data_IF_689714350603
#
_entry.id   IF_689714350603
#
_cell.length_a   1.000
_cell.length_b   1.000
_cell.length_c   1.000
_cell.angle_alpha   90.00
_cell.angle_beta   90.00
_cell.angle_gamma   90.00
#
_symmetry.space_group_name_H-M   'P 1'
#
loop_
_entity.id
_entity.type
_entity.pdbx_description
1 polymer ?
#
# COMPACT_ATOMS: atom_id res chain seq x y z
N UNK A 1 11.75 10.20 -6.53
CA UNK A 1 10.56 9.71 -6.14
C UNK A 1 10.29 8.63 -5.00
N UNK A 2 9.17 8.87 -4.23
CA UNK A 2 9.23 8.37 -3.02
C UNK A 2 9.81 6.87 -2.94
N UNK A 3 10.26 5.98 -1.67
CA UNK A 3 10.86 4.99 -1.67
C UNK A 3 9.38 4.08 -1.59
N UNK A 4 8.87 3.26 -2.03
CA UNK A 4 7.91 2.19 -1.97
C UNK A 4 8.60 0.79 -1.18
N UNK A 5 7.59 0.85 0.51
CA UNK A 5 8.05 -0.17 1.22
C UNK A 5 6.61 -0.89 1.50
N UNK A 6 6.66 -2.29 0.58
CA UNK A 6 5.68 -3.25 1.40
C UNK A 6 6.03 -3.73 2.29
N UNK A 7 4.53 -3.75 3.61
CA UNK A 7 4.87 -4.93 4.55
C UNK A 7 4.27 -6.15 4.55
N UNK A 8 5.04 -7.47 3.91
CA UNK A 8 4.31 -8.61 3.55
C UNK A 8 4.70 -9.87 4.40
N UNK A 9 3.77 -10.42 4.90
CA UNK A 9 4.32 -11.96 5.63
C UNK A 9 2.86 -12.70 5.42
N UNK A 10 3.24 -14.05 4.90
CA UNK A 10 1.69 -14.74 4.73
C UNK A 10 0.87 -15.19 6.24
N UNK A 11 1.45 -15.03 7.10
CA UNK A 11 0.88 -15.44 8.79
C UNK A 11 0.52 -14.37 9.15
N UNK A 12 -0.38 -14.43 9.05
CA UNK A 12 -1.53 -13.89 9.83
C UNK A 12 -0.95 -13.38 11.61
N UNK A 13 -1.46 -12.48 11.81
CA UNK A 13 -1.57 -11.69 13.64
C UNK A 13 -0.14 -11.55 14.14
N UNK A 14 1.28 -11.72 12.47
CA UNK A 14 3.02 -11.24 13.03
C UNK A 14 2.81 -10.09 13.21
N UNK A 15 1.90 -8.77 12.96
CA UNK A 15 2.25 -6.92 13.19
C UNK A 15 2.39 -6.77 11.81
N UNK A 16 1.89 -7.08 11.05
CA UNK A 16 1.80 -6.78 9.63
C UNK A 16 1.32 -5.13 9.52
N UNK A 17 -0.18 -5.20 10.01
CA UNK A 17 -0.62 -3.62 10.27
C UNK A 17 -0.54 -2.73 11.06
N UNK A 18 0.05 -3.22 11.91
CA UNK A 18 0.64 -2.58 13.23
C UNK A 18 2.19 -1.99 12.94
N UNK A 19 3.02 -2.54 12.36
CA UNK A 19 3.89 -2.41 11.60
C UNK A 19 3.70 -0.76 10.49
N UNK A 20 3.00 -1.05 9.56
CA UNK A 20 2.51 -0.09 8.49
C UNK A 20 2.07 1.20 9.19
N UNK A 21 1.25 0.75 9.31
CA UNK A 21 0.97 2.44 10.54
C UNK A 21 1.79 2.88 11.15
N UNK A 22 2.15 2.17 12.12
CA UNK A 22 3.61 2.81 13.23
C UNK A 22 4.65 2.98 12.32
N UNK A 23 4.96 2.08 11.51
CA UNK A 23 6.22 2.88 10.55
C UNK A 23 6.17 3.96 10.19
N UNK A 24 4.96 4.01 8.96
CA UNK A 24 4.10 5.49 8.21
C UNK A 24 4.29 6.69 9.44
N UNK A 25 3.20 6.28 10.65
CA UNK A 25 3.40 7.56 11.45
C UNK A 25 4.87 7.77 12.36
N UNK A 26 5.62 7.21 12.09
CA UNK A 26 7.14 7.41 12.78
C UNK A 26 8.19 8.26 11.98
N UNK A 27 7.99 7.48 10.28
CA UNK A 27 8.68 8.67 9.58
C UNK A 27 7.47 10.17 9.31
N UNK A 28 7.00 9.98 9.42
CA UNK A 28 5.96 11.19 8.79
C UNK A 28 6.25 12.23 10.51
N UNK A 29 6.73 11.66 11.64
CA UNK A 29 6.90 11.76 12.85
C UNK A 29 8.10 12.79 12.74
N UNK A 30 9.45 12.66 12.08
CA UNK A 30 10.43 13.12 11.48
C UNK A 30 10.61 13.98 10.19
N UNK A 31 9.03 14.30 10.02
CA UNK A 31 8.68 15.49 8.76
C UNK A 31 9.46 14.86 7.54
N UNK A 32 9.43 13.51 7.00
CA UNK A 32 9.24 12.83 5.92
C UNK A 32 8.01 12.45 5.62
N UNK A 33 7.52 13.21 4.05
CA UNK A 33 6.25 13.05 3.39
C UNK A 33 5.79 11.03 3.68
N UNK A 34 4.77 11.47 3.57
CA UNK A 34 4.24 9.53 3.91
C UNK A 34 3.03 9.14 3.60
N UNK A 35 3.04 8.34 2.51
CA UNK A 35 1.81 8.16 2.07
C UNK A 35 1.40 6.38 2.89
N UNK A 36 0.62 6.11 3.66
CA UNK A 36 0.34 4.95 3.46
C UNK A 36 -1.00 4.26 3.23
N UNK A 37 -0.63 3.17 2.26
CA UNK A 37 -1.44 2.37 1.06
C UNK A 37 -2.29 1.19 2.02
N UNK A 38 -3.62 0.77 2.25
CA UNK A 38 -4.31 -0.15 2.69
C UNK A 38 -4.40 -0.97 1.90
N UNK A 39 -3.92 -2.22 0.99
CA UNK A 39 -4.57 -2.96 0.51
C UNK A 39 -5.09 -4.35 0.99
N UNK A 40 -5.39 -4.36 2.24
CA UNK A 40 -6.43 -5.28 2.63
C UNK A 40 -7.60 -5.15 2.79
N UNK A 41 -8.28 -5.96 2.27
CA UNK A 41 -9.64 -5.86 2.35
C UNK A 41 -10.40 -6.10 3.84
N UNK A 42 -9.29 -5.55 4.72
CA UNK A 42 -9.94 -6.02 6.55
C UNK A 42 -10.38 -4.54 6.31
N UNK A 43 -9.78 -3.70 5.93
CA UNK A 43 -9.39 -1.97 6.51
C UNK A 43 -8.77 -1.74 7.64
N UNK A 44 -7.93 -3.11 8.45
CA UNK A 44 -7.68 -2.29 9.79
C UNK A 44 -6.57 -1.46 9.93
N UNK A 45 -5.74 -1.11 9.04
CA UNK A 45 -4.78 -0.04 8.94
C UNK A 45 -5.45 1.27 8.28
N UNK A 46 -6.94 1.45 7.14
CA UNK A 46 -6.81 2.73 7.76
C UNK A 46 -8.48 2.89 8.80
N UNK A 47 -8.73 2.17 9.76
CA UNK A 47 -9.48 2.39 10.60
C UNK A 47 -8.16 2.89 11.72
N UNK A 48 -7.40 2.23 11.76
CA UNK A 48 -6.00 2.31 12.40
C UNK A 48 -5.40 3.57 12.36
N UNK A 49 -5.72 4.62 11.24
CA UNK A 49 -5.20 6.01 11.88
C UNK A 49 -6.54 6.81 11.98
N UNK A 50 -7.98 6.51 11.82
CA UNK A 50 -8.89 7.23 12.63
C UNK A 50 -10.11 7.19 11.27
N UNK A 51 -9.80 6.54 10.40
CA UNK A 51 -10.85 6.84 9.12
C UNK A 51 -11.90 5.56 9.08
N UNK A 52 -12.69 6.10 8.59
CA UNK A 52 -14.23 4.90 8.52
C UNK A 52 -14.16 4.66 7.21
N UNK A 53 -13.61 3.37 7.41
CA UNK A 53 -14.00 3.09 5.36
C UNK A 53 -15.16 2.68 4.63
N UNK A 54 -16.34 3.10 5.28
CA UNK A 54 -18.21 3.45 4.97
C UNK A 54 -17.78 5.10 4.35
N UNK A 55 -17.11 5.95 5.05
CA UNK A 55 -17.26 7.50 5.05
C UNK A 55 -16.01 7.69 3.73
N UNK A 56 -15.22 7.30 3.40
CA UNK A 56 -14.38 7.15 2.21
C UNK A 56 -14.84 7.64 0.78
N UNK A 57 -14.73 8.70 -0.26
CA UNK A 57 -15.34 8.79 -1.11
C UNK A 57 -14.83 7.58 -2.20
N UNK A 58 -13.37 7.20 -2.59
CA UNK A 58 -12.69 6.48 -2.66
C UNK A 58 -11.60 5.62 -2.41
N UNK A 59 -11.23 4.29 -2.32
CA UNK A 59 -10.55 3.44 -2.05
C UNK A 59 -9.48 3.00 -2.93
N UNK A 60 -8.44 1.87 -2.42
CA UNK A 60 -7.48 1.64 -3.03
C UNK A 60 -8.31 0.45 -4.52
N UNK A 61 -9.55 0.16 -3.76
CA UNK A 61 -10.82 -0.18 -4.77
C UNK A 61 -10.68 0.41 -5.96
N UNK A 62 -11.41 1.42 -6.08
CA UNK A 62 -11.82 2.18 -7.18
C UNK A 62 -10.53 2.61 -7.83
N UNK A 63 -9.66 2.57 -7.32
CA UNK A 63 -8.40 2.77 -8.07
C UNK A 63 -7.68 1.15 -8.79
N UNK A 64 -7.54 -0.16 -8.08
CA UNK A 64 -7.37 -1.32 -8.52
C UNK A 64 -8.69 -1.26 -10.10
N UNK A 65 -9.27 -1.27 -10.14
CA UNK A 65 -10.83 -1.47 -11.13
C UNK A 65 -10.49 0.07 -12.08
N UNK A 66 -9.53 1.05 -12.19
CA UNK A 66 -9.46 2.11 -13.07
C UNK A 66 -10.68 2.96 -13.06
N UNK A 67 -11.46 2.80 -11.66
CA UNK A 67 -12.73 3.46 -12.15
C UNK A 67 -11.90 5.20 -11.50
N UNK A 68 -10.99 5.52 -10.50
CA UNK A 68 -10.31 6.98 -9.96
C UNK A 68 -8.90 6.61 -10.30
N UNK A 69 -7.94 8.07 -10.62
CA UNK A 69 -6.85 7.81 -10.29
C UNK A 69 -6.77 7.56 -8.58
N UNK A 70 -5.06 6.98 -8.46
CA UNK A 70 -4.52 6.74 -7.23
C UNK A 70 -4.85 8.39 -6.26
N UNK A 71 -4.39 9.09 -7.39
CA UNK A 71 -4.18 10.68 -6.52
C UNK A 71 -5.63 11.28 -5.81
N UNK A 72 -6.64 10.96 -6.65
CA UNK A 72 -7.89 10.99 -6.01
C UNK A 72 -8.43 10.00 -5.11
N UNK A 73 -7.91 9.56 -4.70
CA UNK A 73 -8.25 8.20 -3.45
C UNK A 73 -6.83 8.86 -2.12
N UNK A 74 -6.36 9.67 -2.42
CA UNK A 74 -5.47 10.02 -1.08
C UNK A 74 -6.75 10.95 -0.03
N UNK A 75 -6.55 10.50 1.07
CA UNK A 75 -7.05 11.15 2.11
C UNK A 75 -6.11 11.94 3.32
N UNK A 76 -6.41 12.75 3.70
CA UNK A 76 -5.56 13.48 4.64
C UNK A 76 -5.94 13.09 5.88
N UNK A 77 -4.83 12.44 7.00
CA UNK A 77 -4.89 11.84 8.57
C UNK A 77 -5.00 13.59 9.46
N UNK A 78 -5.31 12.86 10.67
CA UNK A 78 -4.96 13.80 12.00
C UNK A 78 -3.40 14.50 11.91
N UNK A 79 -2.36 13.49 11.46
CA UNK A 79 -0.98 13.03 11.63
C UNK A 79 -0.31 14.02 10.58
N UNK A 80 0.22 15.08 10.50
CA UNK A 80 1.16 16.39 10.06
C UNK A 80 1.80 15.30 9.10
N UNK A 81 2.38 15.59 7.63
CA UNK A 81 2.89 14.51 6.56
C UNK A 81 2.38 12.89 6.49
N UNK A 82 1.61 12.62 6.95
CA UNK A 82 1.36 11.18 7.23
C UNK A 82 -0.17 11.42 6.44
N UNK A 83 -0.52 11.07 4.87
CA UNK A 83 -1.74 10.55 3.94
C UNK A 83 -1.80 9.12 4.02
N UNK A 84 -3.03 9.18 3.15
CA UNK A 84 -3.36 7.79 3.33
C UNK A 84 -4.17 7.30 1.84
N UNK A 85 -4.23 5.81 1.45
CA UNK A 85 -4.94 5.93 0.54
C UNK A 85 -6.08 4.57 0.82
N UNK A 86 -6.89 4.41 1.68
CA UNK A 86 -8.08 3.92 2.55
C UNK A 86 -8.18 2.44 2.09
N UNK A 87 -8.02 1.44 2.37
CA UNK A 87 -9.02 -0.22 1.94
C UNK A 87 -10.40 -0.03 2.27
N UNK A 88 -11.21 -0.82 1.57
CA UNK A 88 -12.73 -1.03 1.59
C UNK A 88 -13.32 -2.30 1.25
N UNK A 89 -14.19 -2.95 1.90
CA UNK A 89 -14.42 -4.41 1.62
C UNK A 89 -14.77 -4.67 0.64
N UNK A 90 -14.96 -3.88 -0.40
CA UNK A 90 -15.22 -3.99 -1.87
C UNK A 90 -13.97 -4.76 -2.51
N UNK A 91 -13.00 -4.42 -1.75
CA UNK A 91 -11.34 -5.07 -2.52
C UNK A 91 -11.62 -6.34 -2.42
N UNK A 92 -12.36 -7.01 -2.11
CA UNK A 92 -12.58 -8.45 -2.05
C UNK A 92 -13.05 -8.87 -3.66
N UNK A 93 -13.85 -8.00 -3.96
CA UNK A 93 -14.27 -7.97 -5.47
C UNK A 93 -12.83 -7.76 -6.35
N UNK A 94 -12.65 -6.80 -6.31
CA UNK A 94 -11.21 -6.55 -7.02
C UNK A 94 -10.51 -7.56 -7.30
N UNK A 95 -9.99 -8.57 -6.95
CA UNK A 95 -9.29 -9.77 -7.34
C UNK A 95 -9.59 -10.51 -8.27
N UNK A 96 -11.29 -10.82 -8.26
CA UNK A 96 -12.29 -11.44 -9.15
C UNK A 96 -12.38 -10.41 -10.61
N UNK A 97 -12.39 -9.14 -10.39
CA UNK A 97 -12.53 -8.04 -11.15
C UNK A 97 -11.39 -8.03 -12.29
N UNK A 98 -10.07 -8.10 -11.92
CA UNK A 98 -8.89 -7.96 -12.53
C UNK A 98 -8.55 -9.71 -13.18
N UNK A 99 -9.41 -10.35 -12.73
CA UNK A 99 -8.75 -11.81 -13.14
C UNK A 99 -8.56 -11.71 -14.81
N UNK A 100 -9.41 -11.03 -15.35
CA UNK A 100 -9.66 -11.33 -16.81
C UNK A 100 -8.62 -9.74 -17.61
N UNK A 101 -8.04 -9.10 -16.44
CA UNK A 101 -7.11 -7.59 -16.64
C UNK A 101 -5.78 -8.68 -17.50
N UNK A 102 -5.37 -7.65 -18.77
CA UNK A 102 -3.93 -8.44 -18.47
C UNK A 102 -3.11 -7.48 -18.11
N UNK A 103 -2.11 -7.67 -17.70
CA UNK A 103 -0.74 -7.47 -16.80
C UNK A 103 -1.65 -7.24 -15.04
N UNK A 104 -2.43 -8.15 -14.87
CA UNK A 104 -3.05 -8.00 -13.81
C UNK A 104 -2.22 -7.50 -12.24
N UNK A 105 -1.16 -7.85 -12.28
CA UNK A 105 0.10 -7.87 -11.47
C UNK A 105 0.50 -6.78 -11.25
N UNK A 106 0.27 -5.61 -12.17
CA UNK A 106 0.94 -4.86 -12.56
C UNK A 106 0.68 -3.19 -12.29
N UNK A 107 -1.21 -3.70 -12.13
CA UNK A 107 -1.92 -2.57 -11.83
C UNK A 107 -1.94 -1.48 -11.15
N UNK A 108 -1.06 -1.50 -9.56
CA UNK A 108 -0.88 -1.04 -8.62
C UNK A 108 0.62 0.08 -9.34
N UNK A 109 1.52 -0.61 -10.30
CA UNK A 109 2.35 -0.47 -10.40
C UNK A 109 2.54 0.81 -11.33
N UNK A 110 1.16 0.65 -11.77
CA UNK A 110 0.90 1.14 -13.22
C UNK A 110 0.12 2.70 -12.38
N UNK A 111 -0.37 2.12 -11.72
CA UNK A 111 -1.49 3.63 -11.23
C UNK A 111 -0.60 4.41 -9.85
N UNK A 112 0.15 4.27 -9.31
CA UNK A 112 1.79 4.57 -8.01
C UNK A 112 2.12 5.83 -8.69
N UNK A 113 2.96 5.83 -9.65
CA UNK A 113 3.88 7.10 -10.24
C UNK A 113 3.01 8.39 -10.44
N UNK A 114 1.77 8.89 -10.37
CA UNK A 114 1.69 10.35 -10.23
C UNK A 114 1.73 10.65 -9.03
N UNK A 115 0.94 9.84 -7.62
CA UNK A 115 1.01 10.21 -6.69
C UNK A 115 1.99 9.82 -6.16
N UNK A 116 2.99 8.63 -6.01
CA UNK A 116 4.35 8.74 -5.45
C UNK A 116 5.53 9.60 -5.16
N UNK A 117 5.12 10.59 -6.66
CA UNK A 117 5.59 11.28 -6.49
C UNK A 117 5.76 13.08 -5.73
N UNK A 118 4.99 12.59 -4.60
CA UNK A 118 4.86 13.67 -3.81
C UNK A 118 4.98 13.28 -2.56
N UNK A 119 5.53 11.93 -2.06
CA UNK A 119 6.01 11.61 -1.04
C UNK A 119 7.75 11.10 -0.89
N UNK A 120 8.28 10.97 0.36
CA UNK A 120 9.06 10.33 0.59
C UNK A 120 9.32 9.12 0.64
N UNK A 121 8.19 8.73 1.27
CA UNK A 121 7.79 7.10 1.78
C UNK A 121 6.47 6.88 1.21
N UNK A 122 6.30 5.37 1.03
CA UNK A 122 5.11 4.87 0.54
C UNK A 122 5.28 3.43 1.45
N UNK A 123 4.20 3.39 2.14
CA UNK A 123 3.86 2.43 2.91
C UNK A 123 2.60 1.10 2.76
N UNK A 124 3.10 0.41 2.31
CA UNK A 124 2.24 -0.98 1.74
C UNK A 124 1.45 -1.77 2.91
N UNK A 125 0.62 -1.70 3.20
CA UNK A 125 -0.41 -2.87 4.55
C UNK A 125 -0.70 -3.76 3.46
N UNK A 126 0.39 -5.16 3.69
CA UNK A 126 -0.36 -6.18 2.57
C UNK A 126 -1.20 -7.06 3.17
N UNK A 127 -2.20 -7.79 2.88
CA UNK A 127 -3.09 -8.73 3.29
C UNK A 127 -2.66 -10.22 3.90
N UNK A 128 -2.94 -11.11 4.42
CA UNK A 128 -2.22 -12.51 5.19
C UNK A 128 -2.18 -13.22 4.15
N UNK A 129 -2.37 -13.00 2.67
CA UNK A 129 -2.26 -13.80 2.10
C UNK A 129 -1.09 -13.68 0.59
N UNK A 130 -0.82 -14.50 -0.08
CA UNK A 130 0.23 -14.54 -1.24
C UNK A 130 -0.61 -14.37 -2.94
N UNK A 131 -2.02 -13.65 -2.34
CA UNK A 131 -2.71 -13.61 -4.12
C UNK A 131 -2.62 -12.49 -4.39
N UNK A 132 -3.33 -11.81 -5.29
CA UNK A 132 -3.25 -11.15 -6.28
C UNK A 132 -3.10 -9.36 -6.22
N UNK A 133 -3.61 -9.42 -4.71
CA UNK A 133 -3.37 -7.80 -4.14
C UNK A 133 -2.11 -7.54 -3.37
N UNK A 134 -0.70 -8.97 -2.53
CA UNK A 134 0.45 -9.17 -2.50
C UNK A 134 1.31 -8.41 -3.82
N UNK A 135 0.81 -9.45 -4.81
CA UNK A 135 1.60 -9.38 -6.16
C UNK A 135 1.74 -8.07 -6.25
N UNK A 136 0.04 -7.62 -6.42
CA UNK A 136 0.88 -5.72 -6.68
C UNK A 136 1.54 -5.22 -6.00
N UNK A 137 1.14 -5.39 -4.82
CA UNK A 137 1.92 -4.68 -4.12
C UNK A 137 3.89 -5.04 -3.77
N UNK A 138 3.67 -6.35 -4.42
CA UNK A 138 5.47 -6.38 -4.52
C UNK A 138 5.76 -6.23 -5.77
N UNK A 139 4.76 -5.97 -6.95
CA UNK A 139 5.47 -5.68 -7.92
C UNK A 139 5.99 -3.86 -8.15
N UNK A 140 5.09 -3.41 -7.45
CA UNK A 140 5.26 -1.78 -7.25
C UNK A 140 6.15 -1.36 -6.33
N UNK A 141 6.56 -2.10 -5.06
CA UNK A 141 7.45 -2.11 -4.47
C UNK A 141 8.70 -1.91 -4.59
N UNK A 142 9.54 -0.64 -3.99
CA UNK A 142 11.77 -0.62 -4.41
C UNK A 142 11.71 -2.06 -3.54
N UNK A 143 11.09 -2.50 -1.97
CA UNK A 143 11.68 -2.61 -1.13
C UNK A 143 10.55 -4.16 -0.41
N UNK A 144 10.42 -4.76 0.22
CA UNK A 144 9.68 -5.69 1.32
C UNK A 144 10.58 -5.93 2.61
N UNK A 145 9.71 -5.06 3.80
CA UNK A 145 9.90 -5.05 4.85
C UNK A 145 8.79 -6.46 5.61
N UNK A 146 9.74 -7.35 6.02
CA UNK A 146 9.19 -8.77 6.61
C UNK A 146 8.52 -8.94 7.79
N UNK A 147 7.35 -8.87 8.74
CA UNK A 147 7.22 -8.72 10.28
C UNK A 147 7.75 -10.30 10.82
N UNK A 148 8.36 -10.90 11.57
CA UNK A 148 8.19 -12.32 12.14
C UNK A 148 7.89 -11.91 13.67
N UNK A 149 7.11 -12.93 13.89
CA UNK A 149 6.68 -12.92 15.18
C UNK A 149 7.53 -14.26 16.28
N UNK A 150 8.17 -13.63 16.87
CA UNK A 150 9.62 -14.69 17.72
C UNK A 150 8.95 -15.91 18.32
N UNK A 151 8.37 -16.50 17.45
CA UNK A 151 7.61 -17.99 17.88
C UNK A 151 7.68 -19.24 17.27
N UNK A 152 7.47 -20.16 17.18
CA UNK A 152 8.29 -21.85 16.94
C UNK A 152 8.16 -21.94 15.66
N UNK A 153 6.29 -21.22 14.99
CA UNK A 153 6.51 -21.34 13.20
C UNK A 153 6.99 -20.30 12.76
N UNK A 154 7.47 -19.24 13.02
CA UNK A 154 8.40 -18.40 12.41
C UNK A 154 8.65 -18.75 11.20
N UNK A 155 9.81 -19.43 11.11
CA UNK A 155 10.84 -19.93 9.35
C UNK A 155 9.27 -20.44 8.53
N UNK A 156 9.01 -21.26 9.10
CA UNK A 156 7.48 -21.77 8.29
C UNK A 156 6.92 -20.99 7.04
N UNK A 157 6.64 -20.03 7.42
CA UNK A 157 5.95 -19.15 7.12
C UNK A 157 6.70 -18.26 5.51
N UNK A 158 7.87 -18.10 6.38
CA UNK A 158 9.11 -17.44 5.54
C UNK A 158 9.41 -18.01 4.22
N UNK A 159 9.05 -19.30 3.96
CA UNK A 159 9.64 -19.96 3.03
C UNK A 159 9.19 -19.81 1.24
N UNK A 160 7.81 -19.66 1.76
CA UNK A 160 6.90 -19.28 0.93
C UNK A 160 6.74 -17.95 0.45
N UNK A 161 6.97 -17.10 1.39
CA UNK A 161 6.90 -15.39 0.97
C UNK A 161 8.27 -15.20 0.24
N UNK A 162 9.49 -16.34 0.65
CA UNK A 162 10.84 -15.76 0.33
C UNK A 162 10.95 -16.50 -1.58
N UNK A 163 9.79 -17.54 -1.75
CA UNK A 163 9.94 -17.84 -2.95
C UNK A 163 8.89 -17.18 -3.84
N UNK A 164 7.86 -16.02 -3.28
CA UNK A 164 6.74 -15.25 -4.30
C UNK A 164 7.88 -14.33 -4.26
N UNK A 165 8.93 -14.06 -4.02
CA UNK A 165 9.58 -12.70 -3.52
C UNK A 165 10.69 -13.00 -4.73
N UNK A 166 11.26 -14.50 -4.97
CA UNK A 166 12.04 -14.49 -5.99
C UNK A 166 11.41 -15.33 -7.39
N UNK A 167 9.86 -15.09 -7.28
CA UNK A 167 9.11 -15.30 -8.77
C UNK A 167 9.03 -14.10 -9.13
N UNK A 168 8.44 -12.89 -8.65
CA UNK A 168 8.37 -11.68 -8.75
C UNK A 168 9.71 -10.83 -9.12
N UNK A 169 10.22 -11.23 -8.66
CA UNK A 169 11.92 -10.47 -9.29
C UNK A 169 12.49 -11.33 -10.46
N UNK A 170 11.85 -12.55 -10.66
CA UNK A 170 12.23 -13.03 -12.47
C UNK A 170 11.19 -12.61 -13.18
N UNK A 171 10.23 -12.32 -12.53
CA UNK A 171 9.05 -11.93 -13.99
C UNK A 171 8.38 -10.45 -13.63
N UNK A 172 8.53 -9.70 -12.73
CA UNK A 172 7.34 -8.70 -12.57
C UNK A 172 8.02 -7.64 -12.12
N UNK A 173 9.52 -7.83 -11.23
CA UNK A 173 9.86 -6.39 -10.59
C UNK A 173 11.48 -6.84 -10.42
N UNK A 174 12.29 -7.05 -11.08
CA UNK A 174 13.93 -7.26 -11.02
C UNK A 174 14.62 -6.46 -9.86
N UNK A 175 13.92 -5.46 -9.62
CA UNK A 175 14.88 -4.71 -8.69
C UNK A 175 14.09 -4.48 -7.11
N UNK A 176 12.87 -5.59 -6.71
CA UNK A 176 12.65 -5.51 -5.44
C UNK A 176 13.73 -5.97 -4.85
N UNK A 177 13.77 -5.72 -3.94
CA UNK A 177 14.78 -5.81 -2.75
C UNK A 177 14.00 -6.18 -1.13
N UNK A 178 14.56 -6.97 -0.16
CA UNK A 178 14.66 -7.11 0.89
C UNK A 178 14.86 -6.28 1.61
N UNK A 179 14.24 -5.12 2.31
CA UNK A 179 14.57 -4.24 2.97
C UNK A 179 15.14 -4.33 4.62
N UNK A 180 14.28 -5.58 5.11
CA UNK A 180 14.77 -5.88 6.43
C UNK A 180 13.51 -6.93 6.66
N UNK A 181 14.27 -7.60 7.61
CA UNK A 181 13.22 -8.47 8.40
C UNK A 181 12.86 -7.64 10.13
N UNK A 182 11.88 -7.73 10.59
CA UNK A 182 11.35 -7.00 11.92
C UNK A 182 10.82 -8.19 12.92
N UNK A 183 11.72 -8.43 13.53
CA UNK A 183 11.26 -8.83 15.14
C UNK A 183 10.31 -8.66 15.58
N UNK A 184 8.99 -8.75 15.49
CA UNK A 184 7.93 -8.77 16.39
C UNK A 184 7.27 -9.36 17.59
N UNK A 185 6.58 -8.66 18.56
CA UNK A 185 5.62 -9.65 19.36
C UNK A 185 7.19 -9.99 20.88
N UNK A 186 8.08 -9.65 20.40
CA UNK A 186 9.47 -10.27 20.95
C UNK A 186 9.26 -10.05 22.78
N UNK A 187 9.41 -11.48 23.30
CA UNK A 187 9.75 -11.36 25.16
C UNK A 187 10.98 -11.84 25.01
N UNK A 188 11.35 -10.80 26.11
CA UNK A 188 12.93 -11.15 26.11
C UNK A 188 13.24 -12.01 27.51
N UNK A 189 11.78 -12.52 28.05
CA UNK A 189 11.70 -13.41 29.32
C UNK A 189 11.76 -14.85 28.33
N UNK A 190 11.24 -15.27 27.33
CA UNK A 190 10.82 -16.62 26.82
C UNK A 190 12.31 -16.72 25.68
N UNK A 191 13.19 -18.01 26.57
CA UNK A 191 13.82 -18.64 26.10
C UNK A 191 13.39 -18.84 24.23
N UNK A 192 12.50 -18.96 24.16
CA UNK A 192 11.88 -19.40 22.68
C UNK A 192 12.12 -18.28 21.64
N UNK A 193 11.43 -16.82 22.16
CA UNK A 193 11.72 -16.01 21.33
C UNK A 193 13.74 -15.58 21.16
N UNK A 194 14.47 -15.82 21.84
CA UNK A 194 16.21 -15.55 21.67
C UNK A 194 16.20 -16.52 21.14
N UNK A 195 15.80 -18.45 20.85
CA UNK A 195 16.37 -18.85 19.73
C UNK A 195 15.53 -19.08 18.65
N UNK A 196 14.45 -18.28 18.47
CA UNK A 196 14.17 -17.75 17.26
C UNK A 196 14.87 -16.38 16.56
N UNK A 197 15.05 -15.66 17.40
CA UNK A 197 15.97 -14.29 16.86
C UNK A 197 17.42 -14.87 16.43
N UNK A 198 17.72 -15.70 16.94
CA UNK A 198 19.03 -15.99 16.70
C UNK A 198 18.79 -16.83 15.31
N UNK A 199 18.22 -17.92 15.37
CA UNK A 199 17.84 -18.48 13.89
C UNK A 199 17.46 -17.90 12.99
N UNK A 200 16.59 -16.68 13.00
CA UNK A 200 16.05 -15.46 11.83
C UNK A 200 17.32 -14.95 11.61
N UNK A 201 18.18 -14.25 12.44
CA UNK A 201 19.41 -13.56 12.24
C UNK A 201 20.76 -14.40 11.99
N UNK A 202 20.60 -16.05 11.89
CA UNK A 202 21.23 -16.83 11.29
C UNK A 202 20.96 -16.87 9.44
N UNK A 203 19.91 -17.08 9.45
CA UNK A 203 19.33 -17.02 7.91
C UNK A 203 19.94 -15.62 7.00
N UNK A 204 19.25 -14.80 7.56
CA UNK A 204 18.75 -13.48 7.09
C UNK A 204 20.17 -12.82 7.13
N UNK A 205 21.16 -12.55 8.27
CA UNK A 205 22.67 -11.90 8.66
C UNK A 205 22.02 -10.57 8.63
N UNK A 206 22.78 -9.39 7.96
CA UNK A 206 22.52 -8.42 8.09
C UNK A 206 20.74 -7.83 7.78
N UNK A 207 20.28 -8.23 7.01
CA UNK A 207 19.00 -8.38 6.69
C UNK A 207 18.02 -8.01 7.82
N UNK A 208 18.36 -8.46 8.93
CA UNK A 208 17.62 -8.73 10.75
C UNK A 208 17.78 -7.10 10.87
N UNK A 209 16.82 -6.63 11.20
CA UNK A 209 17.09 -4.87 11.51
C UNK A 209 17.82 -5.43 13.25
N UNK A 210 17.95 -4.08 13.84
CA UNK A 210 18.63 -4.31 14.82
C UNK A 210 17.75 -3.81 15.85
N UNK A 211 16.82 -2.94 15.67
CA UNK A 211 15.51 -2.58 16.24
C UNK A 211 14.53 -3.92 16.05
N UNK A 212 13.86 -4.23 17.60
CA UNK A 212 13.38 -5.08 17.70
C UNK A 212 11.68 -4.34 18.78
N UNK A 213 10.73 -5.06 17.69
CA UNK A 213 9.18 -4.64 18.82
C UNK A 213 9.13 -5.48 19.72
N UNK A 214 9.12 -5.12 20.83
CA UNK A 214 8.77 -5.77 22.05
C UNK A 214 6.82 -5.83 21.76
N UNK A 215 6.88 -6.87 22.47
CA UNK A 215 5.20 -7.08 22.67
C UNK A 215 4.11 -6.32 23.95
N UNK A 216 3.84 -5.00 23.70
CA UNK A 216 3.02 -3.91 23.58
C UNK A 216 1.38 -3.81 24.00
N UNK A 217 1.23 -3.45 25.07
CA UNK A 217 -0.41 -3.36 25.26
C UNK A 217 -0.71 -2.28 24.61
N UNK A 218 -0.08 -1.16 24.40
CA UNK A 218 -0.29 0.06 23.94
C UNK A 218 -0.61 0.00 22.15
N UNK A 219 0.35 -0.83 21.85
CA UNK A 219 0.24 -1.47 20.29
C UNK A 219 -1.03 -2.19 19.63
N UNK A 220 -1.40 -2.52 20.73
CA UNK A 220 -2.68 -3.38 20.84
C UNK A 220 -4.08 -2.50 20.75
N UNK A 221 -3.74 -1.55 21.79
CA UNK A 221 -4.99 -0.38 22.05
C UNK A 221 -5.30 0.35 21.27
N UNK A 222 -4.01 1.09 20.66
CA UNK A 222 -3.95 2.86 20.36
C UNK A 222 -5.21 2.35 18.55
N UNK A 223 -5.43 1.13 18.03
CA UNK A 223 -6.18 1.09 16.97
C UNK A 223 -7.73 1.37 16.94
N UNK A 224 -7.85 1.08 18.34
CA UNK A 224 -9.02 0.71 18.94
C UNK A 224 -9.68 2.43 19.29
N UNK A 225 -8.66 3.16 19.17
CA UNK A 225 -8.88 5.04 19.35
C UNK A 225 -8.36 5.31 17.77
N UNK A 226 -8.49 4.73 16.96
CA UNK A 226 -8.07 5.38 15.49
C UNK A 226 -6.54 5.75 15.66
N UNK A 227 -5.60 5.72 16.13
CA UNK A 227 -4.68 6.23 16.75
C UNK A 227 -3.64 5.39 15.98
N UNK A 228 -2.29 6.12 15.53
CA UNK A 228 -1.16 5.26 15.91
C UNK A 228 -0.80 5.67 17.39
N UNK A 229 0.46 4.68 17.34
CA UNK A 229 1.17 4.28 18.78
C UNK A 229 1.47 5.35 19.62
N UNK A 230 2.19 6.26 18.64
CA UNK A 230 2.50 7.80 18.61
C UNK A 230 1.98 9.03 19.00
N UNK A 231 0.61 8.93 18.63
CA UNK A 231 0.08 9.85 18.97
C UNK A 231 -0.85 9.15 20.24
N UNK A 232 -1.54 7.80 20.55
CA UNK A 232 -1.95 7.22 21.30
C UNK A 232 -1.00 7.11 22.42
N UNK A 233 -0.08 7.03 22.53
CA UNK A 233 1.54 7.08 23.99
C UNK A 233 2.80 7.19 23.17
N UNK A 234 3.08 8.41 23.23
CA UNK A 234 4.42 8.60 22.98
C UNK A 234 5.54 7.76 23.52
N UNK A 235 5.50 8.11 24.76
CA UNK A 235 5.93 7.43 25.95
C UNK A 235 6.77 5.59 26.09
N UNK A 236 5.36 4.96 25.50
CA UNK A 236 5.31 3.75 25.03
C UNK A 236 6.44 3.01 24.73
N UNK A 237 7.11 1.88 25.20
CA UNK A 237 7.66 1.06 24.49
C UNK A 237 7.68 0.92 22.63
N UNK A 238 6.30 0.19 22.69
CA UNK A 238 5.74 -0.20 21.09
C UNK A 238 6.34 1.60 20.33
N UNK A 239 5.86 2.35 20.90
CA UNK A 239 5.55 3.96 20.22
C UNK A 239 7.40 4.12 19.67
N UNK A 240 8.23 3.74 20.89
CA UNK A 240 9.94 3.92 20.69
C UNK A 240 10.47 3.27 20.09
N UNK A 241 9.78 1.57 19.80
CA UNK A 241 10.45 0.90 18.91
C UNK A 241 10.47 1.08 17.30
N UNK A 242 9.31 1.63 17.31
CA UNK A 242 8.70 2.00 15.96
C UNK A 242 9.72 3.21 15.39
N UNK A 243 9.75 4.14 16.34
CA UNK A 243 10.39 4.97 16.19
C UNK A 243 11.84 5.05 15.82
N UNK A 244 12.28 4.24 16.56
CA UNK A 244 13.91 3.07 16.43
C UNK A 244 13.61 2.82 15.10
N UNK A 245 13.04 2.24 14.70
CA UNK A 245 12.78 1.02 12.94
C UNK A 245 12.81 2.45 12.23
N UNK A 246 12.51 3.42 12.64
CA UNK A 246 12.17 4.19 11.33
C UNK A 246 13.57 5.14 11.27
N UNK A 247 14.24 5.27 12.10
CA UNK A 247 15.43 6.00 11.93
C UNK A 247 16.58 4.88 11.57
N UNK A 248 16.62 3.46 11.88
CA UNK A 248 17.26 2.60 10.91
C UNK A 248 17.12 2.31 9.55
N UNK A 249 15.65 2.47 9.29
CA UNK A 249 15.38 2.54 7.88
C UNK A 249 15.71 3.69 6.98
N UNK A 250 15.59 5.27 8.22
CA UNK A 250 16.20 5.86 7.37
C UNK A 250 17.85 6.19 7.06
N UNK A 251 18.58 5.80 8.16
CA UNK A 251 19.67 5.57 8.02
C UNK A 251 20.33 4.49 6.33
N UNK A 252 19.72 4.06 6.52
CA UNK A 252 19.90 2.82 4.99
C UNK A 252 19.70 3.00 3.94
N UNK A 253 18.67 4.28 3.97
CA UNK A 253 18.20 4.56 2.83
C UNK A 253 18.41 6.34 2.87
N UNK A 254 19.51 6.65 3.22
CA UNK A 254 20.00 8.31 3.00
C UNK A 254 20.57 8.12 1.66
N UNK A 255 20.97 7.43 0.81
CA UNK A 255 21.41 7.77 -0.74
C UNK A 255 20.43 7.95 -1.25
N UNK A 256 19.46 7.18 -1.44
CA UNK A 256 18.08 7.06 -1.91
C UNK A 256 17.50 8.32 -1.73
N UNK A 257 17.54 8.96 -0.38
CA UNK A 257 16.38 10.26 0.51
C UNK A 257 17.28 11.64 -0.52
N UNK A 258 18.59 11.53 -0.43
CA UNK A 258 19.50 12.41 -0.97
C UNK A 258 19.19 13.04 -2.45
N UNK A 259 19.30 11.14 -3.21
CA UNK A 259 19.19 11.61 -4.81
C UNK A 259 17.79 12.16 -5.35
N UNK A 260 16.51 11.82 -4.28
CA UNK A 260 15.46 12.33 -4.58
C UNK A 260 15.16 13.88 -4.31
N UNK A 261 15.67 14.25 -3.28
CA UNK A 261 16.06 16.16 -2.95
C UNK A 261 16.69 16.58 -3.83
N UNK A 262 17.90 16.09 -4.27
CA UNK A 262 18.04 16.66 -5.72
C UNK A 262 17.44 17.06 -6.85
N UNK A 263 16.37 15.93 -7.08
CA UNK A 263 16.06 15.83 -8.25
C UNK A 263 14.27 16.66 -8.03
N UNK A 264 14.20 17.04 -6.99
CA UNK A 264 12.89 17.75 -6.89
C UNK A 264 13.22 19.45 -6.51
N UNK A 265 14.65 19.91 -6.45
CA UNK A 265 14.51 21.16 -6.77
C UNK A 265 14.74 21.76 -7.74
N UNK A 266 14.70 20.59 -9.26
CA UNK A 266 14.57 21.28 -10.51
C UNK A 266 13.06 21.75 -10.97
N UNK A 267 12.13 21.10 -10.27
CA UNK A 267 10.58 21.25 -10.97
C UNK A 267 9.78 22.11 -10.65
N UNK A 268 10.26 23.36 -9.71
CA UNK A 268 9.82 24.34 -9.16
C UNK A 268 9.66 25.72 -9.99
N UNK A 269 10.41 25.76 -11.06
CA UNK A 269 10.57 26.61 -11.82
C UNK A 269 10.13 27.24 -13.26
N UNK A 270 9.23 25.95 -13.65
CA UNK A 270 8.49 26.30 -14.88
C UNK A 270 7.34 26.03 -15.36
N UNK A 271 6.32 26.79 -14.65
CA UNK A 271 4.88 26.88 -15.50
C UNK A 271 4.01 27.78 -14.70
N UNK A 272 4.63 28.88 -15.21
CA UNK A 272 3.48 30.10 -15.37
C UNK A 272 4.03 31.51 -16.53
N UNK A 273 3.53 31.03 -17.57
CA UNK A 273 3.41 32.17 -18.42
C UNK A 273 2.99 30.84 -20.07
N UNK A 274 1.74 31.09 -20.15
CA UNK A 274 1.08 31.04 -21.44
C UNK A 274 -0.55 31.25 -21.28
N UNK A 275 -0.66 32.48 -21.75
CA UNK A 275 -2.35 33.23 -22.23
C UNK A 275 -2.30 32.24 -23.18
N UNK A 276 -3.46 32.02 -23.67
CA UNK A 276 -3.96 31.79 -24.71
C UNK A 276 -4.39 32.87 -25.32
N UNK A 277 -3.96 33.50 -27.16
CA UNK A 277 -4.28 34.19 -27.57
C UNK A 277 -5.75 33.80 -28.24
N UNK A 278 -6.66 34.64 -27.64
CA UNK A 278 -7.84 34.63 -29.01
C UNK A 278 -7.65 35.09 -30.41
N UNK A 279 -8.01 34.20 -31.20
CA UNK A 279 -8.80 34.44 -32.55
C UNK A 279 -9.60 33.38 -33.32
N UNK A 280 -10.93 34.24 -33.25
CA UNK A 280 -11.85 33.60 -33.91
C UNK A 280 -11.55 33.78 -35.64
N UNK A 281 -12.27 32.64 -36.42
CA UNK A 281 -12.70 33.43 -37.47
C UNK A 281 -14.48 32.91 -37.35
N UNK A 282 -15.25 34.09 -37.94
CA UNK A 282 -16.51 34.04 -38.61
C UNK A 282 -16.84 33.13 -39.77
N UNK A 283 -18.12 32.32 -39.69
CA UNK A 283 -19.22 32.13 -40.68
C UNK A 283 -18.96 31.68 -42.28
N UNK A 284 -19.91 30.93 -42.14
CA UNK A 284 -19.99 30.32 -43.47
C UNK A 284 -21.17 29.37 -43.84
N UNK A 285 -22.30 29.68 -43.18
CA UNK A 285 -23.60 29.71 -44.48
C UNK A 285 -23.84 27.88 -44.97
N UNK A 286 -25.18 27.29 -44.66
CA UNK A 286 -26.28 26.66 -45.65
C UNK A 286 -26.11 25.47 -46.54
N UNK A 287 -27.23 24.33 -46.10
CA UNK A 287 -27.81 23.67 -46.92
C UNK A 287 -28.38 22.16 -46.36
N UNK A 288 -29.57 22.68 -46.15
CA UNK A 288 -30.77 21.69 -46.62
C UNK A 288 -30.63 19.93 -46.49
N UNK A 289 -31.46 19.66 -45.40
CA UNK A 289 -32.84 18.23 -45.70
C UNK A 289 -32.22 17.34 -46.89
N UNK A 290 -32.62 16.01 -45.86
CA UNK A 290 -33.83 15.15 -46.70
C UNK A 290 -33.99 13.95 -45.46
N UNK A 291 -35.32 13.89 -45.34
CA UNK A 291 -35.91 12.59 -44.64
C UNK A 291 -36.13 11.33 -45.81
N UNK A 292 -35.60 9.95 -45.02
CA UNK A 292 -37.27 9.45 -44.84
C UNK A 292 -36.74 8.05 -43.92
N UNK A 293 -38.12 7.90 -43.41
CA UNK A 293 -38.56 6.80 -42.66
C UNK A 293 -38.22 5.56 -43.66
N UNK A 294 -38.10 4.19 -42.61
CA UNK A 294 -39.33 3.50 -42.69
C UNK A 294 -39.15 2.34 -41.32
N UNK A 295 -40.13 1.86 -40.56
CA UNK A 295 -40.33 1.17 -39.65
C UNK A 295 -40.65 -0.66 -40.46
N UNK A 296 -40.04 -1.47 -39.51
CA UNK A 296 -40.68 -2.68 -39.30
C UNK A 296 -40.76 -3.14 -38.16
N UNK A 297 -41.55 -3.75 -37.49
CA UNK A 297 -41.84 -4.65 -36.27
C UNK A 297 -41.83 -6.13 -36.64
N UNK A 298 -40.96 -6.76 -35.50
CA UNK A 298 -42.06 -8.05 -35.36
C UNK A 298 -41.41 -9.10 -34.60
N UNK A 299 -41.94 -9.15 -33.36
CA UNK A 299 -42.52 -10.42 -32.85
C UNK A 299 -41.98 -11.76 -32.33
N UNK A 300 -41.70 -12.14 -30.83
CA UNK A 300 -42.32 -13.19 -30.42
C UNK A 300 -41.05 -14.54 -30.44
N UNK A 301 -40.90 -14.86 -29.58
CA UNK A 301 -41.86 -15.76 -28.93
C UNK A 301 -40.70 -16.47 -27.51
N UNK A 302 -40.69 -16.60 -26.05
CA UNK A 302 -40.34 -17.52 -25.14
C UNK A 302 -40.66 -19.26 -25.64
N UNK A 303 -40.34 -19.62 -25.02
CA UNK A 303 -41.19 -20.96 -24.08
C UNK A 303 -40.11 -21.10 -22.64
N UNK A 304 -40.30 -21.32 -21.57
CA UNK A 304 -40.08 -21.53 -20.19
C UNK A 304 -40.23 -23.38 -20.71
N UNK A 305 -39.12 -24.00 -19.68
CA UNK A 305 -39.26 -25.55 -19.22
C UNK A 305 -37.83 -25.18 -18.45
N UNK A 306 -38.24 -25.08 -16.88
CA UNK A 306 -38.50 -26.40 -16.19
C UNK A 306 -37.33 -27.26 -15.88
N UNK A 307 -36.78 -27.59 -14.71
CA UNK A 307 -35.88 -29.03 -14.16
C UNK A 307 -35.44 -28.64 -12.77
N UNK A 308 -35.93 -28.98 -12.28
CA UNK A 308 -35.74 -29.63 -10.75
C UNK A 308 -34.75 -30.27 -10.44
N UNK A 309 -33.50 -30.66 -9.67
CA UNK A 309 -33.19 -31.40 -8.58
C UNK A 309 -32.11 -30.41 -7.64
#
# INVERSE_FOLDING_TARGET
MGKVIAIANQKGGVGKTTTAINLAASLAATEHSTLLLDIDPQANCTSGVGLESEEVDASIYEVLIGEVPAAEAVVTTEMPFLDVIPSHINLVGAEIEMIDEMQREEILSSALPQVRRKYDFVVIDCPPSLGLLTLNSLTAANSVLIPVQAEYFALEGLGQLLNTIKIVRQHLNPDLEIEGVLLTMFDTRLNLSNQVAQEVRRYFGEKVFETIVQRNVRLSEAPSFGKPAILYEASSKGAQNYMALAREILEDNQEYIESHEARGDGTAGEDASAEPDAEAPEEGVTGALNEDASEAEEESTTPADDFSL
#
